data_IF_351946862435
#
_entry.id   IF_351946862435
#
_cell.length_a   1.000
_cell.length_b   1.000
_cell.length_c   1.000
_cell.angle_alpha   90.00
_cell.angle_beta   90.00
_cell.angle_gamma   90.00
#
_symmetry.space_group_name_H-M   'P 1'
#
loop_
_entity.id
_entity.type
_entity.pdbx_description
1 polymer ?
#
# COMPACT_ATOMS: atom_id res chain seq x y z
N UNK A 1 10.39 12.55 -20.57
CA UNK A 1 10.99 12.29 -19.35
C UNK A 1 9.70 11.15 -18.42
N UNK A 2 10.22 9.95 -17.80
CA UNK A 2 9.37 8.62 -17.42
C UNK A 2 8.82 9.59 -16.23
N UNK A 3 8.17 9.75 -15.87
CA UNK A 3 7.62 9.91 -14.43
C UNK A 3 7.79 8.96 -13.37
N UNK A 4 8.68 8.71 -12.68
CA UNK A 4 8.44 7.13 -11.66
C UNK A 4 7.82 7.43 -10.43
N UNK A 5 6.91 6.92 -9.61
CA UNK A 5 6.28 7.03 -8.60
C UNK A 5 7.38 7.17 -7.51
N UNK A 6 7.06 7.47 -6.35
CA UNK A 6 8.02 7.42 -5.67
C UNK A 6 7.27 5.85 -4.81
N UNK A 7 8.65 5.37 -4.10
CA UNK A 7 8.55 3.92 -3.77
C UNK A 7 9.71 4.02 -3.23
N UNK A 8 9.24 2.63 -2.16
CA UNK A 8 10.11 2.41 -1.20
C UNK A 8 10.06 0.58 -0.73
N UNK A 9 11.28 -0.04 -0.49
CA UNK A 9 11.09 -1.56 -0.08
C UNK A 9 11.07 -1.78 1.51
N UNK A 10 10.07 -2.37 1.97
CA UNK A 10 9.75 -2.09 3.33
C UNK A 10 10.46 -2.82 4.62
N UNK A 11 10.84 -2.60 5.48
CA UNK A 11 11.68 -3.35 6.55
C UNK A 11 10.94 -4.46 7.26
N UNK A 12 12.10 -5.54 7.40
CA UNK A 12 11.26 -6.77 8.09
C UNK A 12 10.48 -6.11 9.24
N UNK A 13 9.29 -6.52 9.36
CA UNK A 13 8.10 -6.77 10.15
C UNK A 13 7.25 -5.12 9.59
N UNK A 14 7.23 -4.64 9.00
CA UNK A 14 7.06 -3.24 8.15
C UNK A 14 5.22 -3.40 8.70
N UNK A 15 4.61 -2.62 9.60
CA UNK A 15 3.33 -2.71 9.44
C UNK A 15 2.73 -1.29 8.62
N UNK A 16 1.03 -1.35 8.42
CA UNK A 16 0.89 0.02 7.18
C UNK A 16 0.91 1.00 7.90
N UNK A 17 0.47 1.20 9.26
CA UNK A 17 0.48 2.35 10.11
C UNK A 17 1.57 2.70 10.52
N UNK A 18 2.88 1.77 10.46
CA UNK A 18 4.55 2.92 10.79
C UNK A 18 4.87 3.17 9.87
N UNK A 19 4.77 2.50 8.53
CA UNK A 19 5.22 3.09 7.23
C UNK A 19 4.19 4.47 7.06
N UNK A 20 2.79 4.36 7.01
CA UNK A 20 2.11 5.82 6.90
C UNK A 20 2.40 6.62 7.64
N UNK A 21 2.68 6.34 9.14
CA UNK A 21 2.96 7.47 10.17
C UNK A 21 5.00 8.36 9.60
N UNK A 22 5.38 7.22 8.99
CA UNK A 22 6.77 7.77 8.56
C UNK A 22 7.11 8.48 7.15
N UNK A 23 5.97 8.21 6.46
CA UNK A 23 5.70 8.62 5.11
C UNK A 23 4.69 9.80 4.38
N UNK A 24 3.42 9.72 5.63
CA UNK A 24 2.58 10.59 4.97
C UNK A 24 1.94 11.16 6.50
N UNK A 25 2.83 11.80 7.19
CA UNK A 25 2.39 12.54 8.42
C UNK A 25 1.59 13.66 8.07
N UNK A 26 1.08 14.12 7.23
CA UNK A 26 0.13 15.09 7.10
C UNK A 26 -1.03 14.64 6.74
N UNK A 27 -1.39 13.31 6.84
CA UNK A 27 -2.61 12.96 6.89
C UNK A 27 -3.12 12.11 8.37
N UNK A 28 -4.62 12.29 9.12
CA UNK A 28 -5.02 11.59 9.67
C UNK A 28 -4.29 10.06 10.01
N UNK A 29 -3.81 9.72 10.57
CA UNK A 29 -3.60 8.00 10.59
C UNK A 29 -4.41 6.93 9.86
N UNK A 30 -5.38 7.02 10.20
CA UNK A 30 -6.62 5.64 9.89
C UNK A 30 -6.65 6.60 8.12
N UNK A 31 -6.20 7.82 7.42
CA UNK A 31 -6.60 8.01 6.41
C UNK A 31 -5.66 7.64 5.65
N UNK A 32 -4.13 8.11 6.68
CA UNK A 32 -2.73 7.87 5.83
C UNK A 32 -2.89 6.24 5.55
N UNK A 33 -3.39 5.17 6.49
CA UNK A 33 -3.14 3.66 6.09
C UNK A 33 -4.01 3.31 4.98
N UNK A 34 -5.55 3.93 4.99
CA UNK A 34 -6.22 3.61 3.62
C UNK A 34 -5.76 3.71 2.56
N UNK A 35 -5.36 5.44 2.69
CA UNK A 35 -4.73 5.68 1.16
C UNK A 35 -3.42 4.98 0.81
N UNK A 36 -2.53 4.32 1.61
CA UNK A 36 -1.47 3.33 1.46
C UNK A 36 -1.76 2.11 0.73
N UNK A 37 -3.20 1.53 1.14
CA UNK A 37 -3.63 0.58 0.99
C UNK A 37 -3.97 0.39 -0.10
N UNK A 38 -4.73 1.63 -0.40
CA UNK A 38 -5.43 2.00 -1.80
C UNK A 38 -4.71 1.92 -2.78
N UNK A 39 -2.91 2.15 -2.86
CA UNK A 39 -2.19 2.98 -3.76
C UNK A 39 -1.54 1.67 -3.96
N UNK A 40 -1.19 0.44 -2.94
CA UNK A 40 -0.50 -0.85 -2.88
C UNK A 40 -1.47 -2.11 -3.09
N UNK A 41 -2.62 -1.70 -3.62
CA UNK A 41 -3.91 -3.11 -3.96
C UNK A 41 -2.96 -4.36 -4.42
N UNK A 42 -1.77 -4.37 -4.98
CA UNK A 42 -1.24 -5.33 -5.41
C UNK A 42 -0.61 -6.57 -4.48
N UNK A 43 -0.29 -5.88 -2.78
CA UNK A 43 0.06 -6.27 -1.62
C UNK A 43 -1.64 -6.62 -0.74
N UNK A 44 -2.12 -5.44 -0.65
CA UNK A 44 -3.25 -4.94 0.41
C UNK A 44 -4.26 -6.45 -0.54
N UNK A 45 -4.74 -6.16 -1.51
CA UNK A 45 -5.29 -7.56 -1.86
C UNK A 45 -4.65 -9.20 -2.25
N UNK A 46 -3.65 -9.11 -1.82
CA UNK A 46 -3.03 -10.22 -1.79
C UNK A 46 -3.58 -11.56 -1.03
N UNK A 47 -3.43 -12.93 -1.34
CA UNK A 47 -4.19 -14.15 -1.01
C UNK A 47 -2.91 -14.49 0.16
N UNK A 48 -3.04 -14.81 1.38
CA UNK A 48 -2.33 -15.94 2.46
C UNK A 48 -2.61 -17.10 2.38
N UNK A 49 -2.26 -18.29 1.68
CA UNK A 49 -2.46 -18.75 1.29
C UNK A 49 -2.21 -19.98 2.88
N UNK A 50 -1.74 -19.40 3.93
CA UNK A 50 -1.45 -20.32 5.26
C UNK A 50 -3.22 -20.19 6.11
N UNK A 51 -3.75 -21.13 5.32
CA UNK A 51 -4.93 -21.96 6.03
C UNK A 51 -4.35 -22.32 7.42
N UNK A 52 -4.82 -21.59 8.50
CA UNK A 52 -5.14 -22.32 9.79
C UNK A 52 -5.13 -21.12 10.93
N UNK A 53 -6.84 -21.48 11.13
CA UNK A 53 -7.59 -20.84 12.24
C UNK A 53 -7.90 -19.52 12.18
N UNK A 54 -9.30 -19.21 12.71
CA UNK A 54 -9.93 -18.35 12.42
C UNK A 54 -10.63 -16.93 11.62
N UNK A 55 -11.32 -17.30 10.82
CA UNK A 55 -12.02 -16.55 9.74
C UNK A 55 -12.95 -15.11 10.27
N UNK A 56 -12.66 -15.26 11.73
CA UNK A 56 -13.01 -14.17 12.27
C UNK A 56 -12.09 -13.22 12.32
N UNK A 57 -10.36 -13.33 12.13
CA UNK A 57 -9.53 -12.32 11.64
C UNK A 57 -9.07 -11.96 9.97
N UNK A 58 -9.72 -11.19 9.85
CA UNK A 58 -9.63 -10.96 8.15
C UNK A 58 -8.37 -10.02 8.48
N UNK A 59 -7.10 -10.48 9.34
CA UNK A 59 -5.68 -10.14 9.55
C UNK A 59 -5.46 -9.60 8.14
N UNK A 60 -4.91 -8.20 8.12
CA UNK A 60 -4.23 -7.05 6.80
C UNK A 60 -3.00 -8.44 6.51
N UNK A 61 -2.67 -8.17 5.08
CA UNK A 61 -2.07 -8.83 4.55
C UNK A 61 -0.64 -8.56 5.04
N UNK A 62 0.26 -8.99 5.22
CA UNK A 62 1.48 -8.72 5.90
C UNK A 62 2.44 -8.17 4.25
N UNK A 63 3.01 -6.76 4.36
CA UNK A 63 4.44 -6.33 3.94
C UNK A 63 5.09 -7.13 4.19
N UNK A 64 5.90 -7.57 3.11
CA UNK A 64 7.06 -8.08 3.14
C UNK A 64 8.41 -6.96 2.75
N UNK A 65 9.54 -7.62 3.36
CA UNK A 65 10.47 -7.19 2.77
C UNK A 65 10.72 -6.43 1.06
N UNK A 66 10.79 -7.86 0.45
CA UNK A 66 10.37 -8.15 -1.36
C UNK A 66 9.31 -6.84 -1.52
N UNK A 67 8.62 -6.34 -0.96
CA UNK A 67 7.37 -5.79 -1.75
C UNK A 67 7.87 -4.58 -2.02
N UNK A 68 7.24 -3.87 -3.32
CA UNK A 68 7.31 -2.57 -3.39
C UNK A 68 6.42 -1.72 -3.22
N UNK A 69 6.47 -0.80 -2.05
CA UNK A 69 4.95 -0.09 -1.99
C UNK A 69 5.57 1.37 -2.00
N UNK A 70 4.60 1.91 -3.04
CA UNK A 70 4.09 3.27 -3.60
C UNK A 70 3.31 4.36 -2.16
N UNK A 71 4.38 5.16 -2.44
CA UNK A 71 3.99 6.33 -1.70
C UNK A 71 2.91 7.43 -1.95
N UNK A 72 2.82 7.33 -3.39
CA UNK A 72 2.14 8.52 -3.63
C UNK A 72 1.01 7.72 -4.87
N UNK A 73 0.02 8.60 -5.28
CA UNK A 73 -1.21 7.62 -5.94
C UNK A 73 -0.91 7.24 -7.55
N UNK A 74 -1.47 6.65 -8.16
CA UNK A 74 -1.39 5.80 -9.20
C UNK A 74 -1.29 7.39 -10.32
N UNK A 75 -0.29 7.84 -11.05
CA UNK A 75 -0.85 8.76 -11.69
C UNK A 75 -1.68 8.27 -12.92
N UNK A 76 -2.83 8.68 -13.24
CA UNK A 76 -3.54 8.61 -14.15
C UNK A 76 -3.31 9.48 -15.38
N UNK A 77 -2.63 8.59 -16.47
CA UNK A 77 -2.67 9.23 -17.28
C UNK A 77 -3.96 9.60 -18.02
N UNK A 78 -4.69 10.69 -17.45
CA UNK A 78 -5.76 11.11 -18.57
C UNK A 78 -5.22 11.29 -19.85
N UNK A 79 -6.23 10.00 -20.65
CA UNK A 79 -6.47 9.98 -21.09
C UNK A 79 -7.17 10.98 -21.85
N UNK A 80 -6.68 12.31 -22.88
CA UNK A 80 -7.57 13.36 -23.07
C UNK A 80 -8.34 12.25 -24.27
N UNK A 81 -9.66 12.66 -23.71
CA UNK A 81 -10.63 11.81 -24.57
C UNK A 81 -10.70 13.18 -26.02
N UNK A 82 -10.16 11.96 -26.94
CA UNK A 82 -10.05 12.82 -28.22
C UNK A 82 -11.75 13.13 -28.62
N UNK A 83 -12.47 14.23 -28.68
CA UNK A 83 -13.87 14.40 -29.25
C UNK A 83 -14.71 15.25 -28.54
#
# INVERSE_FOLDING_TARGET
MKILRKSITPALNATWEAVAEQHLPALDRDQAVAQLQSWNLHIFARRVVNQDSDSSRQSSNPILPSDILFLEPPHTQRVEALG
#
